data_IF_296076757327
#
_entry.id   IF_296076757327
#
_cell.length_a   1.000
_cell.length_b   1.000
_cell.length_c   1.000
_cell.angle_alpha   90.00
_cell.angle_beta   90.00
_cell.angle_gamma   90.00
#
_symmetry.space_group_name_H-M   'P 1'
#
loop_
_entity.id
_entity.type
_entity.pdbx_description
1 polymer ?
#
# COMPACT_ATOMS: atom_id res chain seq x y z
N UNK A 1 -40.16 -10.94 -48.65
CA UNK A 1 -40.13 -9.52 -47.97
C UNK A 1 -39.02 -9.53 -46.76
N UNK A 2 -38.25 -9.10 -46.69
CA UNK A 2 -37.24 -8.86 -45.81
C UNK A 2 -37.59 -8.31 -44.26
N UNK A 3 -37.03 -7.99 -43.42
CA UNK A 3 -37.30 -7.80 -42.18
C UNK A 3 -36.60 -6.97 -41.72
N UNK A 4 -36.18 -5.47 -41.80
CA UNK A 4 -35.65 -4.18 -41.68
C UNK A 4 -34.66 -4.34 -40.76
N UNK A 5 -33.52 -3.49 -40.72
CA UNK A 5 -32.69 -3.53 -39.85
C UNK A 5 -32.42 -1.89 -39.54
N UNK A 6 -32.58 -1.63 -38.03
CA UNK A 6 -32.31 -0.73 -37.49
C UNK A 6 -32.11 -1.11 -35.89
N UNK A 7 -30.54 -1.27 -35.91
CA UNK A 7 -29.55 0.39 -35.48
C UNK A 7 -29.59 -0.08 -33.92
N UNK A 8 -28.48 -0.40 -33.30
CA UNK A 8 -27.99 -0.49 -31.78
C UNK A 8 -27.13 0.89 -31.60
N UNK A 9 -27.87 1.99 -31.41
CA UNK A 9 -27.23 2.73 -31.35
C UNK A 9 -26.61 2.67 -29.62
N UNK A 10 -25.09 2.70 -30.09
CA UNK A 10 -24.25 2.50 -28.90
C UNK A 10 -24.36 4.31 -28.28
N UNK A 11 -24.58 4.19 -26.94
CA UNK A 11 -24.38 5.57 -26.34
C UNK A 11 -23.15 5.67 -25.46
N UNK A 12 -22.84 6.83 -26.21
CA UNK A 12 -21.18 7.08 -25.99
C UNK A 12 -20.79 7.23 -24.58
N UNK A 13 -19.73 6.44 -23.65
CA UNK A 13 -19.33 6.66 -22.96
C UNK A 13 -18.51 8.13 -22.38
N UNK A 14 -18.69 9.18 -21.98
CA UNK A 14 -18.36 10.08 -21.93
C UNK A 14 -17.00 9.70 -20.49
N UNK A 15 -16.20 9.66 -21.10
CA UNK A 15 -14.53 9.41 -20.44
C UNK A 15 -14.43 10.44 -20.31
N UNK A 16 -15.19 11.31 -18.99
CA UNK A 16 -13.93 12.27 -18.58
C UNK A 16 -12.84 12.14 -17.82
N UNK A 17 -11.88 12.24 -18.77
CA UNK A 17 -10.28 11.69 -18.57
C UNK A 17 -9.76 13.36 -17.56
N UNK A 18 -10.00 12.99 -16.28
CA UNK A 18 -9.30 14.14 -15.16
C UNK A 18 -7.84 14.74 -16.13
N UNK A 19 -7.46 16.10 -16.26
CA UNK A 19 -6.24 16.55 -16.44
C UNK A 19 -5.82 16.63 -15.46
N UNK A 20 -4.75 15.43 -15.64
CA UNK A 20 -3.43 15.50 -14.47
C UNK A 20 -2.16 17.19 -14.44
N UNK A 21 -3.33 17.51 -13.07
CA UNK A 21 -2.06 19.05 -13.19
C UNK A 21 -0.46 17.91 -12.84
N UNK A 22 0.21 18.88 -13.66
CA UNK A 22 1.60 18.89 -13.53
C UNK A 22 2.13 19.61 -12.64
N UNK A 23 2.31 18.75 -11.37
CA UNK A 23 2.90 19.33 -10.16
C UNK A 23 4.53 19.76 -10.88
N UNK A 24 4.83 20.98 -11.34
CA UNK A 24 6.81 21.09 -11.18
C UNK A 24 6.83 20.53 -9.78
N UNK A 25 7.74 19.63 -9.93
CA UNK A 25 8.66 19.36 -8.48
C UNK A 25 10.03 20.00 -8.85
N UNK A 26 9.91 21.11 -8.39
CA UNK A 26 10.87 21.71 -8.26
C UNK A 26 12.06 21.19 -7.41
N UNK A 27 13.41 21.18 -8.30
CA UNK A 27 14.35 20.58 -7.09
C UNK A 27 14.96 21.18 -6.34
N UNK A 28 13.80 20.56 -5.13
CA UNK A 28 15.08 20.60 -4.10
C UNK A 28 15.32 19.31 -3.17
N UNK A 29 16.27 18.39 -2.82
CA UNK A 29 16.70 17.36 -2.19
C UNK A 29 17.10 16.38 -2.60
N UNK A 30 17.55 15.59 -3.27
CA UNK A 30 18.27 14.43 -3.23
C UNK A 30 18.43 13.28 -2.46
N UNK A 31 17.45 13.99 -1.10
CA UNK A 31 17.46 12.52 -0.21
C UNK A 31 15.87 11.88 -0.19
N UNK A 32 15.29 12.59 -1.28
CA UNK A 32 13.92 11.83 -0.87
C UNK A 32 13.61 10.43 -2.17
N UNK A 33 14.72 10.40 -3.46
CA UNK A 33 14.91 8.99 -4.16
C UNK A 33 15.07 7.89 -3.24
N UNK A 34 16.20 7.94 -2.55
CA UNK A 34 16.56 6.98 -1.46
C UNK A 34 15.14 6.38 -0.76
N UNK A 35 14.61 7.03 -0.11
CA UNK A 35 13.19 6.98 0.49
C UNK A 35 12.03 5.95 0.09
N UNK A 36 12.08 6.18 -1.58
CA UNK A 36 11.18 5.93 -2.32
C UNK A 36 10.90 4.62 -2.74
N UNK A 37 12.76 4.35 -3.19
CA UNK A 37 13.35 2.60 -3.18
C UNK A 37 12.68 1.66 -1.90
N UNK A 38 13.12 2.51 -1.10
CA UNK A 38 13.75 1.54 0.41
C UNK A 38 11.74 1.50 1.03
N UNK A 39 10.91 2.63 0.49
CA UNK A 39 9.75 2.85 1.01
C UNK A 39 9.08 1.35 0.38
N UNK A 40 9.50 1.46 -1.62
CA UNK A 40 8.59 0.03 -2.09
C UNK A 40 9.23 -1.27 -1.42
N UNK A 41 10.38 -1.12 -1.21
CA UNK A 41 10.90 -2.88 -0.71
C UNK A 41 10.16 -3.18 0.25
N UNK A 42 10.10 -2.15 1.75
CA UNK A 42 9.33 -2.59 2.91
C UNK A 42 7.59 -2.63 2.31
N UNK A 43 7.07 -2.20 1.38
CA UNK A 43 5.91 -2.58 0.93
C UNK A 43 5.67 -4.01 -0.03
N UNK A 44 6.80 -4.76 -0.59
CA UNK A 44 6.74 -5.45 -0.88
C UNK A 44 6.74 -6.95 0.16
N UNK A 45 7.69 -6.60 0.83
CA UNK A 45 8.20 -7.46 1.96
C UNK A 45 6.75 -7.77 3.25
N UNK A 46 5.97 -6.42 3.57
CA UNK A 46 4.72 -6.42 4.05
C UNK A 46 3.61 -7.29 3.42
N UNK A 47 4.01 -6.99 1.90
CA UNK A 47 2.70 -7.44 0.99
C UNK A 47 3.11 -8.85 1.37
N UNK A 48 4.35 -9.99 1.21
CA UNK A 48 4.80 -10.92 1.23
C UNK A 48 4.58 -11.69 2.50
N UNK A 49 4.47 -10.84 3.57
CA UNK A 49 4.20 -11.72 4.77
C UNK A 49 2.99 -11.44 5.15
N UNK A 50 1.81 -10.53 4.79
CA UNK A 50 0.55 -10.38 4.53
C UNK A 50 0.18 -12.05 3.76
N UNK A 51 0.58 -12.25 2.55
CA UNK A 51 0.38 -13.62 1.85
C UNK A 51 0.68 -14.52 2.46
N UNK A 52 1.67 -15.03 3.44
CA UNK A 52 2.18 -16.06 4.17
C UNK A 52 1.01 -16.11 4.96
N UNK A 53 0.70 -15.31 5.77
CA UNK A 53 0.09 -15.10 6.59
C UNK A 53 -1.67 -15.54 6.03
N UNK A 54 -2.03 -15.17 5.37
CA UNK A 54 -3.23 -15.63 4.34
C UNK A 54 -3.79 -16.84 4.65
N UNK A 55 -2.48 -17.28 3.94
CA UNK A 55 -2.42 -18.34 2.91
C UNK A 55 -1.32 -19.64 4.14
N UNK A 56 -1.46 -19.19 5.56
CA UNK A 56 -0.41 -19.95 6.81
C UNK A 56 -1.58 -21.32 6.57
N UNK A 57 -2.40 -21.46 6.57
CA UNK A 57 -3.36 -22.54 6.94
C UNK A 57 -3.09 -23.56 5.81
N UNK A 58 -3.69 -23.05 4.65
CA UNK A 58 -3.17 -23.85 3.37
C UNK A 58 -1.41 -24.37 3.38
N UNK A 59 -1.03 -23.24 3.75
CA UNK A 59 0.53 -23.99 3.98
C UNK A 59 0.82 -25.09 4.87
N UNK A 60 -0.19 -25.06 5.61
CA UNK A 60 0.38 -25.95 7.36
C UNK A 60 -0.80 -27.64 6.83
N UNK A 61 -1.82 -27.28 6.14
CA UNK A 61 -2.53 -28.85 5.63
C UNK A 61 -1.80 -29.36 4.57
N UNK A 62 -1.28 -28.47 3.65
CA UNK A 62 -0.38 -29.26 2.77
C UNK A 62 1.44 -29.81 2.99
N UNK A 63 1.25 -29.20 3.99
CA UNK A 63 3.01 -29.61 4.05
C UNK A 63 2.71 -31.15 5.53
N UNK A 64 1.73 -30.77 6.09
CA UNK A 64 0.88 -31.98 6.67
C UNK A 64 0.68 -33.07 5.57
N UNK A 65 -0.02 -32.79 4.90
CA UNK A 65 -0.16 -33.75 3.71
C UNK A 65 0.87 -34.36 2.90
N UNK A 66 2.11 -33.85 2.49
CA UNK A 66 3.07 -34.02 1.71
C UNK A 66 4.13 -34.92 2.79
N UNK A 67 4.42 -34.66 4.13
CA UNK A 67 5.27 -35.09 5.02
C UNK A 67 4.67 -36.24 6.06
N UNK A 68 3.56 -36.18 6.02
CA UNK A 68 2.60 -36.97 6.73
C UNK A 68 3.20 -37.14 8.28
N UNK A 69 3.92 -38.10 8.37
CA UNK A 69 4.57 -38.63 9.97
C UNK A 69 5.65 -37.92 10.37
N UNK A 70 6.00 -37.37 8.98
CA UNK A 70 6.96 -36.55 9.68
C UNK A 70 6.88 -35.34 9.46
N UNK A 71 5.75 -34.16 9.80
CA UNK A 71 5.39 -33.60 9.90
C UNK A 71 5.73 -33.19 11.30
N UNK A 72 6.54 -31.64 11.43
CA UNK A 72 6.54 -31.00 13.09
C UNK A 72 5.51 -30.08 12.62
N UNK A 73 4.28 -29.96 13.51
CA UNK A 73 3.38 -28.94 13.67
C UNK A 73 3.47 -28.45 14.60
N UNK A 74 4.54 -28.06 15.43
CA UNK A 74 4.60 -27.35 16.45
C UNK A 74 5.88 -26.59 16.08
N UNK A 75 6.48 -26.96 15.09
CA UNK A 75 7.41 -26.10 14.33
C UNK A 75 6.72 -24.90 13.43
N UNK A 76 6.03 -25.38 12.74
CA UNK A 76 4.57 -25.04 11.56
C UNK A 76 3.92 -23.67 12.26
N UNK A 77 3.61 -24.37 14.01
CA UNK A 77 3.00 -23.06 14.58
C UNK A 77 4.06 -21.84 15.18
N UNK A 78 4.91 -22.16 15.19
CA UNK A 78 5.93 -21.37 15.90
C UNK A 78 6.50 -20.33 14.77
N UNK A 79 6.40 -20.94 13.48
CA UNK A 79 6.79 -19.96 12.27
C UNK A 79 5.67 -19.21 11.93
N UNK A 80 4.08 -19.23 12.09
CA UNK A 80 2.81 -18.81 11.81
C UNK A 80 2.97 -17.43 13.26
N UNK A 81 3.27 -17.69 14.09
CA UNK A 81 3.65 -16.90 15.16
C UNK A 81 4.31 -15.78 15.06
N UNK A 82 5.83 -16.21 14.72
CA UNK A 82 6.79 -15.03 14.28
C UNK A 82 6.26 -14.31 13.27
N UNK A 83 5.61 -15.00 12.00
CA UNK A 83 5.35 -14.05 10.63
C UNK A 83 4.13 -12.85 11.08
N UNK A 84 3.57 -13.48 12.23
CA UNK A 84 2.31 -12.62 12.96
C UNK A 84 3.08 -11.82 13.39
N UNK A 85 3.89 -11.50 14.27
CA UNK A 85 4.93 -10.59 14.86
C UNK A 85 5.44 -9.72 14.03
N UNK A 86 5.98 -10.32 13.24
CA UNK A 86 6.90 -9.66 11.91
C UNK A 86 6.12 -8.62 11.52
N UNK A 87 4.75 -9.08 11.32
CA UNK A 87 3.71 -8.19 10.21
C UNK A 87 3.12 -6.84 11.03
N UNK A 88 3.14 -7.02 12.39
CA UNK A 88 2.53 -6.39 13.44
C UNK A 88 3.71 -5.40 13.55
N UNK A 89 4.68 -5.33 13.76
CA UNK A 89 5.99 -4.86 13.84
C UNK A 89 6.12 -3.86 12.66
N UNK A 90 6.50 -4.35 11.87
CA UNK A 90 6.51 -3.79 9.85
C UNK A 90 5.21 -2.47 10.10
N UNK A 91 4.03 -3.19 10.59
CA UNK A 91 2.55 -2.03 10.23
C UNK A 91 2.77 -1.17 11.04
N UNK A 92 3.44 -1.26 12.32
CA UNK A 92 3.70 -0.36 13.27
C UNK A 92 4.41 0.36 12.79
N UNK A 93 5.63 0.35 12.61
CA UNK A 93 7.19 1.21 12.11
C UNK A 93 6.12 2.12 10.52
N UNK A 94 5.74 1.41 9.91
CA UNK A 94 4.74 2.42 8.70
C UNK A 94 3.81 3.38 9.82
N UNK A 95 2.93 3.49 10.04
CA UNK A 95 2.51 3.87 11.03
C UNK A 95 2.72 5.01 11.12
N UNK A 96 3.63 5.00 12.15
CA UNK A 96 4.53 5.76 12.71
C UNK A 96 5.01 7.23 12.20
N UNK A 97 5.86 6.22 10.70
CA UNK A 97 6.25 6.73 9.63
C UNK A 97 5.53 7.85 8.82
N UNK A 98 3.90 7.70 9.03
CA UNK A 98 3.25 7.93 8.29
C UNK A 98 2.48 9.53 9.00
N UNK A 99 2.66 9.23 10.37
CA UNK A 99 2.01 10.02 11.30
C UNK A 99 2.81 11.03 11.75
N UNK A 100 4.36 11.15 11.24
CA UNK A 100 5.70 11.91 11.39
C UNK A 100 5.39 12.87 10.03
N UNK A 101 4.87 12.14 9.00
CA UNK A 101 5.16 12.97 7.40
C UNK A 101 3.45 13.79 8.09
N UNK A 102 2.56 13.56 8.27
CA UNK A 102 1.47 13.99 8.45
C UNK A 102 1.52 15.29 9.14
N UNK A 103 2.51 15.14 10.40
CA UNK A 103 3.08 16.20 11.37
C UNK A 103 4.04 17.47 10.56
N UNK A 104 4.35 16.57 9.72
CA UNK A 104 5.75 17.95 9.45
C UNK A 104 4.86 18.28 8.13
N UNK A 105 3.79 17.87 6.91
CA UNK A 105 2.43 18.88 6.25
C UNK A 105 1.79 19.93 7.72
N UNK A 106 1.27 19.33 8.70
CA UNK A 106 0.59 20.34 8.75
C UNK A 106 1.51 20.99 9.79
N UNK A 107 2.74 21.28 10.30
CA UNK A 107 3.38 22.39 10.72
C UNK A 107 3.84 23.22 9.57
N UNK A 108 3.73 22.76 8.50
CA UNK A 108 4.29 23.83 6.74
C UNK A 108 2.75 24.35 6.54
N UNK A 109 1.22 23.46 6.49
CA UNK A 109 0.38 24.44 6.45
C UNK A 109 0.09 25.30 7.50
N UNK A 110 0.15 25.16 8.85
CA UNK A 110 0.46 26.55 9.75
C UNK A 110 1.54 27.40 9.75
N UNK A 111 2.42 27.34 8.92
CA UNK A 111 3.21 28.47 8.68
C UNK A 111 2.86 29.10 7.52
N UNK A 112 1.87 28.06 6.70
CA UNK A 112 1.50 28.75 5.37
C UNK A 112 0.35 29.93 5.82
N UNK A 113 -0.10 29.42 6.70
CA UNK A 113 -1.75 30.27 6.93
C UNK A 113 -1.88 31.26 8.15
N UNK A 114 -0.72 31.12 8.62
CA UNK A 114 -0.41 32.03 9.51
C UNK A 114 -0.04 33.59 9.04
N UNK A 115 -0.88 34.58 8.44
CA UNK A 115 -0.71 35.65 8.26
C UNK A 115 -0.27 36.17 9.84
N UNK A 116 0.89 37.52 9.63
CA UNK A 116 0.52 38.24 11.02
C UNK A 116 0.14 39.50 10.14
N UNK A 117 -0.56 39.74 10.90
CA UNK A 117 -1.78 41.49 10.60
C UNK A 117 -0.80 42.20 11.24
N UNK A 118 0.59 42.85 10.48
CA UNK A 118 0.98 43.33 10.83
C UNK A 118 0.46 45.36 11.20
N UNK A 119 -0.19 45.22 12.26
CA UNK A 119 -1.12 46.51 12.55
C UNK A 119 0.23 47.47 12.45
N UNK A 120 -0.34 48.13 11.18
CA UNK A 120 -0.39 49.89 10.93
C UNK A 120 -1.15 50.36 11.49
#
# INVERSE_FOLDING_TARGET
>A
SQPKLVGCQVRENIMACRRKRKISIDTTTYDHILDVKELEKDNKFIRAAMLKIRYADVIFKSQQQVLGKAFDGTEMKKKTKLWKKQLREAKAKSQRQSDREAARIAIENIKRTVDFDDGM
#
